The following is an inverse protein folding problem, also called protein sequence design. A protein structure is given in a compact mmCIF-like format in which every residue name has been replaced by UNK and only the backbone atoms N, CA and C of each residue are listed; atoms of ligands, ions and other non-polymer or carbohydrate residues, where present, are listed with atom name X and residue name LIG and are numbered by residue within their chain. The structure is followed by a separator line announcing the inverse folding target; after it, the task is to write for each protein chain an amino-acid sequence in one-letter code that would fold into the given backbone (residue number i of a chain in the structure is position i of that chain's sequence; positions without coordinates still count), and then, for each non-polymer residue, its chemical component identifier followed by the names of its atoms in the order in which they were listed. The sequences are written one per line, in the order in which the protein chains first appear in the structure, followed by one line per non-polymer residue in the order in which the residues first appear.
data_IF_939883690176
#
_entry.id   IF_939883690176
#
_cell.length_a   1.000
_cell.length_b   1.000
_cell.length_c   1.000
_cell.angle_alpha   90.00
_cell.angle_beta   90.00
_cell.angle_gamma   90.00
#
_symmetry.space_group_name_H-M   'P 1'
#
loop_
_entity.id
_entity.type
_entity.pdbx_description
1 polymer ?
#
# COMPACT_ATOMS: atom_id res chain seq x y z
N UNK A 1 9.37 37.70 -16.06
CA UNK A 1 10.03 36.87 -15.59
C UNK A 1 11.17 35.99 -16.18
N UNK A 2 12.67 36.35 -15.55
CA UNK A 2 13.19 35.82 -16.24
C UNK A 2 14.53 34.45 -16.55
N UNK A 3 14.82 34.28 -17.60
CA UNK A 3 15.07 32.79 -18.43
C UNK A 3 15.67 32.16 -17.26
N UNK A 4 16.72 32.57 -16.56
CA UNK A 4 17.46 32.09 -15.11
C UNK A 4 16.39 31.32 -14.17
N UNK A 5 14.77 31.73 -13.98
CA UNK A 5 13.74 31.38 -13.18
C UNK A 5 13.12 30.40 -13.71
N UNK A 6 13.11 29.72 -14.94
CA UNK A 6 12.40 29.00 -15.95
C UNK A 6 13.35 27.76 -15.78
N UNK A 7 14.53 28.02 -16.01
CA UNK A 7 15.60 26.73 -16.14
C UNK A 7 15.77 25.97 -14.75
N UNK A 8 15.61 27.01 -13.68
CA UNK A 8 15.92 26.54 -12.59
C UNK A 8 14.20 25.67 -11.61
N UNK A 9 13.20 26.31 -12.36
CA UNK A 9 11.99 25.63 -12.22
C UNK A 9 12.09 23.73 -12.89
N UNK A 10 12.26 24.07 -14.04
CA UNK A 10 12.47 22.68 -14.84
C UNK A 10 13.79 21.86 -14.37
N UNK A 11 14.74 22.29 -13.39
CA UNK A 11 15.77 21.50 -13.14
C UNK A 11 15.25 21.21 -11.41
N UNK A 12 14.21 22.19 -10.73
CA UNK A 12 13.39 20.90 -9.48
C UNK A 12 12.80 20.47 -10.28
N UNK A 13 11.60 20.54 -11.17
CA UNK A 13 11.00 19.17 -11.58
C UNK A 13 11.40 18.09 -11.89
N UNK A 14 12.45 18.23 -12.37
CA UNK A 14 13.30 16.88 -12.90
C UNK A 14 14.02 16.13 -11.68
N UNK A 15 15.22 17.10 -11.24
CA UNK A 15 15.23 16.44 -9.39
C UNK A 15 14.41 15.66 -8.66
N UNK A 16 12.73 16.34 -8.73
CA UNK A 16 11.58 15.68 -7.51
C UNK A 16 11.09 14.46 -8.17
N UNK A 17 10.81 14.63 -10.00
CA UNK A 17 10.67 13.29 -10.36
C UNK A 17 11.90 12.14 -10.27
N UNK A 18 13.10 12.11 -10.34
CA UNK A 18 14.23 11.44 -10.36
C UNK A 18 13.90 11.12 -8.73
N UNK A 19 14.09 11.94 -7.47
CA UNK A 19 13.65 11.13 -6.10
C UNK A 19 12.61 10.65 -6.26
N UNK A 20 11.44 10.92 -6.41
CA UNK A 20 10.32 10.21 -6.67
C UNK A 20 10.15 8.48 -7.34
N UNK A 21 11.12 8.71 -8.53
CA UNK A 21 11.36 7.33 -9.08
C UNK A 21 12.35 6.45 -8.24
N UNK A 22 13.41 6.62 -7.96
CA UNK A 22 14.18 6.29 -7.15
C UNK A 22 13.70 5.80 -5.27
N UNK A 23 12.43 6.69 -4.70
CA UNK A 23 12.09 6.49 -3.45
C UNK A 23 10.83 5.12 -3.88
N UNK A 24 10.20 5.44 -5.32
CA UNK A 24 9.36 4.25 -5.65
C UNK A 24 9.71 3.25 -6.12
N UNK A 25 10.88 2.90 -6.78
CA UNK A 25 11.54 1.89 -7.12
C UNK A 25 11.82 0.89 -5.55
N UNK A 26 12.57 1.72 -4.56
CA UNK A 26 13.31 1.41 -3.39
C UNK A 26 11.70 0.82 -2.85
N UNK A 27 10.64 1.16 -2.75
CA UNK A 27 9.27 1.03 -1.92
C UNK A 27 8.97 -0.27 -2.44
N UNK A 28 8.75 -0.50 -3.69
CA UNK A 28 8.38 -1.19 -4.87
C UNK A 28 9.09 -2.84 -4.84
N UNK A 29 10.41 -2.62 -4.66
CA UNK A 29 11.51 -3.49 -4.51
C UNK A 29 11.27 -4.21 -2.95
N UNK A 30 11.13 -3.19 -2.22
CA UNK A 30 10.71 -3.87 -0.97
C UNK A 30 9.43 -4.88 -0.71
N UNK A 31 8.08 -4.30 -0.98
CA UNK A 31 6.96 -4.51 -1.32
C UNK A 31 6.94 -6.39 -1.61
N UNK A 32 7.69 -6.14 -2.76
CA UNK A 32 7.48 -7.41 -3.55
C UNK A 32 8.56 -8.51 -2.92
N UNK A 33 9.45 -8.26 -2.12
CA UNK A 33 10.56 -8.90 -1.55
C UNK A 33 10.61 -9.46 -0.47
N UNK A 34 9.68 -8.59 0.29
CA UNK A 34 9.26 -9.16 1.70
C UNK A 34 8.36 -10.01 2.09
N UNK A 35 8.81 -11.14 3.02
CA UNK A 35 7.81 -12.30 3.26
C UNK A 35 6.39 -11.61 3.36
N UNK A 36 5.53 -12.11 3.59
CA UNK A 36 4.18 -12.11 4.25
C UNK A 36 4.46 -12.13 5.65
N UNK A 37 3.82 -11.39 6.50
CA UNK A 37 4.06 -11.09 7.76
C UNK A 37 3.05 -11.52 8.70
N UNK A 38 3.26 -12.15 9.50
CA UNK A 38 2.17 -12.76 10.50
C UNK A 38 0.97 -12.23 10.79
N UNK A 39 0.83 -10.42 10.56
CA UNK A 39 -0.12 -9.74 10.35
C UNK A 39 -1.14 -9.89 9.51
N UNK A 40 -0.56 -9.16 8.16
CA UNK A 40 -1.01 -9.45 6.57
C UNK A 40 -1.76 -11.17 6.22
N UNK A 41 -0.92 -12.23 7.01
CA UNK A 41 -1.05 -13.68 6.81
C UNK A 41 -3.07 -13.51 7.65
N UNK A 42 -2.74 -13.21 9.08
CA UNK A 42 -4.11 -12.78 10.07
C UNK A 42 -5.28 -12.03 8.96
N UNK A 43 -4.90 -10.76 8.61
CA UNK A 43 -5.77 -9.94 7.97
C UNK A 43 -6.37 -10.98 6.95
N UNK A 44 -5.49 -12.04 5.91
CA UNK A 44 -5.74 -12.41 4.62
C UNK A 44 -7.24 -13.22 5.14
N UNK A 45 -6.36 -14.03 5.75
CA UNK A 45 -7.37 -15.51 6.62
C UNK A 45 -8.38 -15.49 7.39
N UNK A 46 -8.65 -14.07 8.27
CA UNK A 46 -9.52 -14.35 9.37
C UNK A 46 -10.29 -12.97 8.81
N UNK A 47 -9.77 -12.16 8.42
CA UNK A 47 -10.66 -11.01 8.42
C UNK A 47 -11.43 -10.54 7.19
N UNK A 48 -11.12 -11.37 6.42
CA UNK A 48 -11.51 -10.81 4.52
C UNK A 48 -12.54 -11.81 4.50
N UNK A 49 -13.22 -12.32 5.65
CA UNK A 49 -14.26 -13.29 5.89
C UNK A 49 -15.56 -12.27 6.18
N UNK A 50 -14.84 -11.03 6.89
CA UNK A 50 -16.14 -10.32 6.98
C UNK A 50 -16.58 -9.53 6.05
N UNK A 51 -18.25 -8.40 6.16
CA UNK A 51 -18.71 -7.76 5.34
C UNK A 51 -17.35 -6.91 5.57
N UNK A 52 -17.33 -5.93 4.39
CA UNK A 52 -17.35 -4.34 4.37
C UNK A 52 -17.58 -3.69 5.56
N UNK A 53 -18.74 -3.61 6.20
CA UNK A 53 -19.66 -3.33 7.56
C UNK A 53 -19.35 -3.75 8.45
N UNK A 54 -19.22 -4.95 8.94
CA UNK A 54 -18.64 -5.55 9.78
C UNK A 54 -17.31 -5.21 10.16
N UNK A 55 -16.36 -5.03 9.17
CA UNK A 55 -14.56 -4.58 9.30
C UNK A 55 -15.15 -3.43 9.78
N UNK A 56 -15.31 -2.49 9.20
CA UNK A 56 -15.64 -0.92 9.59
C UNK A 56 -16.40 -0.36 11.03
N UNK A 57 -17.25 -1.74 11.57
CA UNK A 57 -17.43 -1.51 12.94
C UNK A 57 -16.71 -2.61 14.24
N UNK A 58 -15.26 -2.49 13.96
CA UNK A 58 -14.45 -3.16 14.90
C UNK A 58 -15.01 -4.67 15.70
N UNK A 59 -14.98 -5.62 14.70
CA UNK A 59 -16.18 -6.76 15.36
C UNK A 59 -15.26 -7.10 16.62
N UNK A 60 -13.88 -6.83 16.17
CA UNK A 60 -13.34 -7.49 17.19
C UNK A 60 -11.89 -6.45 17.79
N UNK A 61 -11.27 -6.58 18.77
CA UNK A 61 -10.36 -5.16 19.65
C UNK A 61 -8.85 -6.02 19.15
N UNK A 62 -8.52 -7.20 18.81
CA UNK A 62 -7.45 -7.75 18.40
C UNK A 62 -6.61 -6.81 17.75
N UNK A 63 -5.24 -6.52 18.07
CA UNK A 63 -4.44 -5.23 18.25
C UNK A 63 -3.66 -5.23 16.58
N UNK A 64 -4.12 -6.58 15.99
CA UNK A 64 -3.90 -6.77 14.18
C UNK A 64 -5.00 -6.24 13.47
N UNK A 65 -6.39 -5.86 13.83
CA UNK A 65 -7.29 -5.23 13.27
C UNK A 65 -6.99 -3.68 12.72
N UNK A 66 -6.02 -3.37 11.19
CA UNK A 66 -6.12 -2.53 10.92
C UNK A 66 -7.34 -2.21 9.55
N UNK A 67 -8.54 -1.64 10.34
CA UNK A 67 -9.35 -1.78 9.57
C UNK A 67 -9.04 -0.99 7.83
N UNK A 68 -7.91 0.07 7.52
CA UNK A 68 -7.87 0.38 6.52
C UNK A 68 -7.13 -0.88 5.18
N UNK A 69 -5.98 -1.60 6.21
CA UNK A 69 -5.54 -3.05 5.99
C UNK A 69 -6.28 -3.83 5.57
N UNK A 70 -6.86 -4.15 6.02
CA UNK A 70 -8.21 -5.22 6.32
C UNK A 70 -9.05 -5.16 4.93
N UNK A 71 -10.01 -3.75 4.88
CA UNK A 71 -10.30 -3.35 3.29
C UNK A 71 -9.72 -3.35 2.12
N UNK A 72 -8.58 -2.75 2.13
CA UNK A 72 -7.27 -3.09 1.50
C UNK A 72 -7.01 -4.43 1.11
N UNK A 73 -6.92 -4.91 1.80
CA UNK A 73 -6.40 -6.75 1.68
C UNK A 73 -7.91 -7.10 1.00
N UNK A 74 -9.27 -6.69 1.63
CA UNK A 74 -10.27 -7.67 1.37
C UNK A 74 -11.05 -7.10 -0.16
N UNK A 75 -10.39 -5.78 -0.34
CA UNK A 75 -10.52 -5.27 -2.44
C UNK A 75 -9.94 -5.81 -3.30
N UNK A 76 -8.40 -5.87 -2.96
CA UNK A 76 -7.29 -6.25 -3.84
C UNK A 76 -7.47 -8.14 -3.91
N UNK A 77 -7.65 -8.73 -2.68
CA UNK A 77 -8.63 -10.70 -2.43
C UNK A 77 -9.63 -10.48 -3.71
N UNK A 78 -10.49 -9.92 -3.24
CA UNK A 78 -11.91 -9.82 -4.01
C UNK A 78 -11.98 -9.48 -5.58
N UNK A 79 -10.78 -8.62 -5.80
CA UNK A 79 -10.77 -8.58 -7.45
C UNK A 79 -9.64 -9.23 -7.83
N UNK A 80 -8.13 -10.14 -7.61
CA UNK A 80 -7.55 -10.76 -7.42
C UNK A 80 -7.57 -11.92 -7.27
N UNK A 81 -8.33 -12.90 -6.22
CA UNK A 81 -8.23 -13.60 -5.27
C UNK A 81 -6.97 -13.78 -4.56
N UNK A 82 -7.08 -14.61 -3.50
CA UNK A 82 -6.04 -15.31 -2.93
C UNK A 82 -4.59 -15.41 -3.12
N UNK A 83 -4.07 -14.48 -3.52
CA UNK A 83 -2.72 -14.94 -4.57
C UNK A 83 -1.53 -13.89 -3.48
N UNK A 84 -0.39 -14.93 -3.04
CA UNK A 84 0.79 -14.15 -2.63
C UNK A 84 1.14 -12.64 -2.39
N UNK A 85 0.95 -11.97 -3.93
CA UNK A 85 1.35 -11.37 -3.94
C UNK A 85 0.25 -9.92 -3.96
N UNK A 86 -0.82 -10.70 -4.29
CA UNK A 86 -2.00 -9.38 -3.43
C UNK A 86 -2.62 -9.39 -2.23
N UNK A 87 -1.66 -10.25 -1.56
CA UNK A 87 -1.98 -10.10 0.24
C UNK A 87 -0.64 -9.41 0.96
N UNK A 88 0.40 -9.13 -0.13
CA UNK A 88 1.63 -7.95 0.30
C UNK A 88 1.36 -7.03 0.04
#
# INVERSE_FOLDING_TARGET
MTMVNFRVILLNRVIYSVLLLISFGMILTKAITLPITHDETATAVYYTRFSVWEIMMFPDSIPNNHILNTLLIKCITGVFGMEEWAVR
#
